data_IF_471106803801
#
_entry.id   IF_471106803801
#
_cell.length_a   1.000
_cell.length_b   1.000
_cell.length_c   1.000
_cell.angle_alpha   90.00
_cell.angle_beta   90.00
_cell.angle_gamma   90.00
#
_symmetry.space_group_name_H-M   'P 1'
#
loop_
_entity.id
_entity.type
_entity.pdbx_description
1 polymer ?
#
# COMPACT_ATOMS: atom_id res chain seq x y z
N UNK A 1 2.64 4.44 -32.06
CA UNK A 1 1.60 4.12 -31.94
C UNK A 1 1.27 2.56 -31.31
N UNK A 2 0.65 3.34 -30.00
CA UNK A 2 0.53 1.79 -29.16
C UNK A 2 -0.92 1.94 -28.58
N UNK A 3 -1.41 0.23 -29.31
CA UNK A 3 -2.71 0.32 -28.72
C UNK A 3 -3.06 0.40 -27.50
N UNK A 4 -3.94 1.53 -26.92
CA UNK A 4 -4.68 1.85 -25.84
C UNK A 4 -5.35 0.19 -25.54
N UNK A 5 -4.95 -0.31 -24.35
CA UNK A 5 -5.72 -1.72 -24.03
C UNK A 5 -7.04 -1.28 -23.34
N UNK A 6 -7.86 -1.74 -24.02
CA UNK A 6 -9.13 -1.09 -23.70
C UNK A 6 -9.71 -2.15 -21.98
N UNK A 7 -9.90 -2.01 -21.37
CA UNK A 7 -10.46 -2.46 -20.20
C UNK A 7 -11.35 -3.50 -20.28
N UNK A 8 -11.49 -4.89 -20.09
CA UNK A 8 -12.46 -6.35 -20.63
C UNK A 8 -13.83 -5.89 -20.06
N UNK A 9 -15.06 -5.76 -20.69
CA UNK A 9 -16.29 -5.91 -20.11
C UNK A 9 -16.53 -6.68 -19.00
N UNK A 10 -15.46 -8.02 -18.64
CA UNK A 10 -15.67 -8.68 -17.57
C UNK A 10 -15.29 -7.90 -16.10
N UNK A 11 -14.49 -6.75 -16.41
CA UNK A 11 -14.26 -5.95 -15.05
C UNK A 11 -15.29 -4.85 -14.48
N UNK A 12 -16.13 -5.39 -13.70
CA UNK A 12 -16.52 -4.49 -13.52
C UNK A 12 -16.17 -3.13 -12.44
N UNK A 13 -15.87 -1.98 -13.29
CA UNK A 13 -15.46 -0.51 -13.19
C UNK A 13 -16.20 0.34 -12.30
N UNK A 14 -17.80 -0.19 -11.84
CA UNK A 14 -18.33 0.92 -11.20
C UNK A 14 -18.13 0.38 -9.42
N UNK A 15 -18.45 -1.27 -9.51
CA UNK A 15 -17.97 -2.15 -8.40
C UNK A 15 -16.46 -1.67 -7.87
N UNK A 16 -15.13 -1.34 -8.63
CA UNK A 16 -14.07 -1.49 -8.42
C UNK A 16 -14.09 0.33 -8.01
N UNK A 17 -14.63 1.15 -8.21
CA UNK A 17 -14.82 2.74 -8.14
C UNK A 17 -15.74 2.64 -6.65
N UNK A 18 -16.48 2.28 -6.14
CA UNK A 18 -17.35 1.86 -4.66
C UNK A 18 -16.22 1.34 -3.86
N UNK A 19 -15.79 0.07 -4.00
CA UNK A 19 -14.83 -0.42 -2.84
C UNK A 19 -13.38 0.69 -2.85
N UNK A 20 -12.84 0.99 -4.12
CA UNK A 20 -11.60 1.69 -3.87
C UNK A 20 -11.48 3.02 -3.91
N UNK A 21 -12.73 3.73 -4.04
CA UNK A 21 -12.62 5.27 -4.11
C UNK A 21 -12.04 5.97 -5.27
N UNK A 22 -11.73 4.74 -6.41
CA UNK A 22 -10.57 5.02 -7.68
C UNK A 22 -11.40 5.49 -8.77
N UNK A 23 -11.28 7.05 -9.32
CA UNK A 23 -12.20 7.44 -10.70
C UNK A 23 -12.13 6.38 -11.53
N UNK A 24 -12.42 6.02 -12.58
CA UNK A 24 -12.92 5.30 -13.88
C UNK A 24 -11.19 5.85 -14.66
N UNK A 25 -10.66 6.72 -14.64
CA UNK A 25 -9.67 7.27 -15.25
C UNK A 25 -8.49 6.77 -15.06
N UNK A 26 -8.62 7.29 -12.95
CA UNK A 26 -7.55 6.26 -12.89
C UNK A 26 -7.48 4.69 -12.68
N UNK A 27 -8.87 3.95 -12.74
CA UNK A 27 -9.02 2.57 -12.98
C UNK A 27 -8.24 1.73 -15.09
N UNK A 28 -8.73 3.69 -15.50
CA UNK A 28 -8.10 3.03 -16.89
C UNK A 28 -6.42 3.00 -17.09
N UNK A 29 -6.17 4.14 -15.86
CA UNK A 29 -4.74 4.38 -15.94
C UNK A 29 -4.27 3.34 -15.46
N UNK A 30 -4.42 2.50 -14.42
CA UNK A 30 -3.62 1.18 -13.75
C UNK A 30 -4.05 -0.04 -14.77
N UNK A 31 -5.13 -0.24 -15.40
CA UNK A 31 -5.60 -0.90 -16.51
C UNK A 31 -4.54 -1.27 -17.51
N UNK A 32 -4.19 0.18 -18.09
CA UNK A 32 -3.25 0.21 -18.97
C UNK A 32 -1.29 -0.19 -18.98
N UNK A 33 -1.36 0.26 -17.22
CA UNK A 33 0.10 -0.46 -16.67
C UNK A 33 0.08 -1.46 -16.19
N UNK A 34 -1.25 -2.16 -15.96
CA UNK A 34 -1.15 -3.60 -15.21
C UNK A 34 -0.94 -4.42 -17.00
N UNK A 35 -1.45 -4.00 -17.82
CA UNK A 35 -1.75 -5.25 -19.10
C UNK A 35 -0.02 -4.56 -19.53
N UNK A 36 0.78 -3.73 -19.49
CA UNK A 36 2.17 -3.87 -20.54
C UNK A 36 3.13 -4.49 -18.87
N UNK A 37 2.56 -4.65 -17.80
CA UNK A 37 3.48 -5.07 -16.88
C UNK A 37 3.01 -7.33 -17.17
N UNK A 38 2.00 -7.09 -17.52
CA UNK A 38 1.43 -8.60 -17.81
C UNK A 38 1.97 -8.99 -19.05
N UNK A 39 3.12 -8.24 -19.66
CA UNK A 39 3.27 -8.54 -21.37
C UNK A 39 4.75 -9.52 -20.80
N UNK A 40 4.96 -11.06 -21.21
CA UNK A 40 5.74 -11.14 -20.89
C UNK A 40 6.85 -11.12 -21.73
N UNK A 41 7.60 -10.50 -21.09
CA UNK A 41 9.07 -10.61 -22.67
C UNK A 41 9.50 -11.40 -22.77
N UNK A 42 9.12 -12.88 -22.58
CA UNK A 42 9.09 -14.43 -23.18
C UNK A 42 7.92 -14.80 -24.51
N UNK A 43 8.70 -14.02 -25.23
CA UNK A 43 8.18 -14.22 -26.96
C UNK A 43 7.94 -15.71 -26.97
N UNK A 44 6.52 -16.19 -26.51
CA UNK A 44 5.70 -17.49 -27.32
C UNK A 44 4.87 -17.28 -27.99
N UNK A 45 4.40 -15.59 -28.30
CA UNK A 45 3.19 -15.54 -29.20
C UNK A 45 2.02 -15.49 -28.82
N UNK A 46 1.53 -15.38 -27.22
CA UNK A 46 0.73 -15.73 -26.72
C UNK A 46 0.26 -15.13 -25.74
N UNK A 47 -0.40 -13.87 -26.20
CA UNK A 47 -1.35 -13.42 -25.00
C UNK A 47 -0.95 -12.41 -23.80
N UNK A 48 -1.79 -11.64 -23.41
CA UNK A 48 -1.82 -11.46 -22.02
C UNK A 48 -2.00 -12.72 -20.91
N UNK A 49 -1.50 -12.66 -19.81
CA UNK A 49 -1.86 -14.32 -18.92
C UNK A 49 -2.61 -13.71 -18.40
N UNK A 50 -3.25 -12.09 -17.57
CA UNK A 50 -4.21 -11.98 -16.83
C UNK A 50 -3.74 -11.89 -15.76
N UNK A 51 -2.69 -12.33 -15.20
CA UNK A 51 -2.01 -12.31 -13.95
C UNK A 51 -1.07 -11.64 -13.39
N UNK A 52 -0.62 -10.74 -12.58
CA UNK A 52 0.87 -10.64 -12.32
C UNK A 52 1.61 -11.53 -11.61
N UNK A 53 3.23 -12.02 -11.90
CA UNK A 53 3.67 -12.85 -10.93
C UNK A 53 5.29 -11.76 -10.23
N UNK A 54 5.45 -12.34 -9.51
CA UNK A 54 6.54 -11.52 -9.12
C UNK A 54 7.85 -11.18 -9.92
N UNK A 55 7.95 -12.17 -10.96
CA UNK A 55 9.11 -11.77 -12.03
C UNK A 55 8.59 -10.31 -13.43
N UNK A 56 7.29 -10.18 -13.26
CA UNK A 56 6.88 -9.24 -14.01
C UNK A 56 6.82 -8.18 -13.46
N UNK A 57 7.07 -7.85 -11.98
CA UNK A 57 7.24 -6.67 -10.97
C UNK A 57 8.73 -6.41 -10.72
N UNK A 58 9.54 -7.30 -11.29
CA UNK A 58 10.91 -7.29 -11.38
C UNK A 58 11.13 -6.36 -12.00
N UNK A 59 10.35 -6.75 -13.56
CA UNK A 59 11.26 -5.93 -14.86
C UNK A 59 11.00 -4.35 -14.64
N UNK A 60 10.25 -4.01 -13.82
CA UNK A 60 10.02 -2.52 -13.83
C UNK A 60 11.77 -2.14 -13.23
N UNK A 61 12.45 -1.26 -13.90
CA UNK A 61 13.74 -0.94 -13.83
C UNK A 61 14.00 -0.65 -12.31
N UNK A 62 12.83 0.38 -12.21
CA UNK A 62 13.06 1.18 -11.08
C UNK A 62 12.72 0.83 -9.62
N UNK A 63 11.96 -0.70 -9.73
CA UNK A 63 11.53 -1.52 -8.82
C UNK A 63 12.72 -2.24 -8.15
N UNK A 64 13.60 -2.67 -9.36
CA UNK A 64 14.61 -3.80 -9.12
C UNK A 64 15.98 -3.02 -8.22
N UNK A 65 15.78 -1.54 -8.66
CA UNK A 65 16.85 -0.77 -7.81
C UNK A 65 16.76 -0.59 -6.41
N UNK A 66 14.99 -0.48 -6.51
CA UNK A 66 14.98 -0.50 -4.67
C UNK A 66 15.31 -1.64 -3.49
N UNK A 67 16.29 -1.26 -2.91
CA UNK A 67 16.35 -2.58 -1.66
C UNK A 67 15.79 -2.85 -1.03
N UNK A 68 14.38 -2.56 -0.98
CA UNK A 68 12.93 -3.32 -0.35
C UNK A 68 11.99 -3.52 -1.39
N UNK A 69 13.02 -3.53 -2.93
CA UNK A 69 11.60 -4.65 -3.91
C UNK A 69 11.30 -5.50 -3.56
N UNK A 70 12.20 -6.64 -3.13
CA UNK A 70 11.94 -8.00 -2.30
C UNK A 70 10.81 -8.01 -1.50
N UNK A 71 10.93 -7.47 -0.42
CA UNK A 71 10.29 -7.00 0.74
C UNK A 71 8.58 -6.65 0.35
N UNK A 72 8.89 -5.91 -0.59
CA UNK A 72 7.59 -5.26 -1.78
C UNK A 72 6.68 -6.45 -2.51
N UNK A 73 7.55 -7.18 -2.98
CA UNK A 73 7.21 -8.12 -3.65
C UNK A 73 6.63 -9.00 -2.86
N UNK A 74 7.18 -9.71 -1.62
CA UNK A 74 6.65 -10.65 -0.60
C UNK A 74 5.39 -10.21 0.21
N UNK A 75 5.68 -9.04 0.44
CA UNK A 75 3.78 -8.09 0.82
C UNK A 75 2.82 -8.23 0.12
N UNK A 76 3.23 -7.69 -1.53
CA UNK A 76 2.36 -7.98 -2.07
C UNK A 76 1.06 -9.29 -2.33
N UNK A 77 2.33 -9.88 -2.46
CA UNK A 77 1.71 -11.63 -3.15
C UNK A 77 0.99 -12.26 -1.78
N UNK A 78 1.67 -12.01 -0.60
CA UNK A 78 1.20 -12.65 0.68
C UNK A 78 -0.15 -12.30 1.53
N UNK A 79 -0.63 -10.76 0.76
CA UNK A 79 -1.47 -9.74 1.51
C UNK A 79 -2.85 -9.68 0.82
N UNK A 80 -2.34 -9.24 -0.94
CA UNK A 80 -2.92 -9.61 -2.13
C UNK A 80 -3.01 -10.21 -3.29
N UNK A 81 -2.60 -11.34 -2.84
CA UNK A 81 -2.53 -12.32 -4.21
C UNK A 81 -2.60 -13.51 -3.53
N UNK A 82 -2.95 -14.70 -4.26
CA UNK A 82 -3.13 -16.06 -4.42
C UNK A 82 -2.13 -16.92 -5.27
N UNK A 83 -1.84 -17.76 -4.60
CA UNK A 83 -0.55 -18.63 -5.42
C UNK A 83 0.24 -18.30 -6.08
N UNK A 84 0.98 -16.66 -5.28
CA UNK A 84 1.65 -15.89 -6.40
C UNK A 84 1.48 -15.13 -7.27
N UNK A 85 0.45 -15.25 -7.65
CA UNK A 85 0.05 -14.32 -8.55
C UNK A 85 -0.99 -13.36 -8.29
N UNK A 86 -0.95 -12.14 -8.97
CA UNK A 86 -1.59 -10.69 -8.57
C UNK A 86 -3.18 -10.68 -9.89
N UNK A 87 -4.00 -10.74 -9.43
CA UNK A 87 -5.19 -10.35 -10.47
C UNK A 87 -5.22 -8.83 -10.75
N UNK A 88 -6.29 -8.50 -11.96
CA UNK A 88 -6.45 -7.04 -11.73
C UNK A 88 -6.98 -6.32 -10.25
N UNK A 89 -7.98 -7.28 -10.37
CA UNK A 89 -8.56 -6.20 -8.75
C UNK A 89 -7.97 -6.30 -7.64
N UNK A 90 -6.57 -7.65 -7.50
CA UNK A 90 -6.31 -7.74 -6.53
C UNK A 90 -4.91 -6.58 -6.31
N UNK A 91 -4.51 -6.13 -7.82
CA UNK A 91 -3.53 -4.98 -8.31
C UNK A 91 -3.98 -3.93 -7.88
N UNK A 92 -5.37 -3.49 -8.18
CA UNK A 92 -5.97 -2.33 -8.21
C UNK A 92 -6.17 -1.99 -6.14
N UNK A 93 -6.82 -3.05 -6.09
CA UNK A 93 -6.99 -3.07 -4.33
C UNK A 93 -5.34 -2.58 -3.64
N UNK A 94 -4.14 -3.24 -4.07
CA UNK A 94 -2.94 -2.91 -3.53
C UNK A 94 -2.71 -1.31 -4.05
N UNK A 95 -2.68 -1.03 -5.10
CA UNK A 95 -2.89 0.18 -5.34
C UNK A 95 -3.39 1.46 -4.95
N UNK A 96 -4.75 1.21 -4.54
CA UNK A 96 -5.57 2.34 -3.41
C UNK A 96 -4.94 2.41 -2.14
N UNK A 97 -4.18 1.53 -1.84
CA UNK A 97 -3.48 2.28 -0.74
C UNK A 97 -2.28 3.26 -0.63
N UNK A 98 -1.88 3.51 -1.92
CA UNK A 98 -1.19 4.58 -2.36
C UNK A 98 -1.68 5.69 -3.13
N UNK A 99 -2.83 5.40 -4.03
CA UNK A 99 -3.52 6.35 -4.76
C UNK A 99 -3.71 7.38 -3.51
N UNK A 100 -2.71 8.64 -3.69
CA UNK A 100 -3.60 9.70 -3.27
C UNK A 100 -4.77 10.42 -3.57
N UNK A 101 -5.74 10.37 -2.57
CA UNK A 101 -7.61 10.87 -2.99
C UNK A 101 -6.54 12.12 -3.15
N UNK A 102 -7.02 12.61 -4.97
CA UNK A 102 -6.94 13.72 -4.85
C UNK A 102 -7.49 14.84 -4.04
N UNK A 103 -7.35 15.39 -3.87
CA UNK A 103 -8.01 16.57 -2.82
C UNK A 103 -8.26 17.18 -3.61
N UNK A 104 -9.68 17.26 -4.75
CA UNK A 104 -10.74 17.95 -5.38
C UNK A 104 -10.11 19.27 -5.01
N UNK A 105 -9.92 20.07 -5.41
CA UNK A 105 -10.62 21.67 -5.25
C UNK A 105 -11.85 21.75 -5.23
N UNK A 106 -12.43 21.09 -4.22
CA UNK A 106 -14.23 20.95 -3.93
C UNK A 106 -13.31 22.75 -2.56
N UNK A 107 -14.14 23.56 -3.50
CA UNK A 107 -14.63 24.82 -3.35
C UNK A 107 -15.34 24.25 -1.59
N UNK A 108 -14.29 24.76 -0.85
CA UNK A 108 -15.49 24.61 0.78
C UNK A 108 -16.39 25.37 0.53
N UNK A 109 -17.68 24.73 0.58
CA UNK A 109 -19.27 24.50 1.01
C UNK A 109 -19.56 23.44 1.84
N UNK A 110 -18.98 23.53 2.80
CA UNK A 110 -19.33 22.33 3.99
C UNK A 110 -21.12 22.55 4.09
N UNK A 111 -21.83 22.01 4.09
CA UNK A 111 -23.68 22.29 4.48
C UNK A 111 -23.37 22.36 5.82
N UNK A 112 -24.41 23.60 5.79
CA UNK A 112 -24.60 24.12 7.62
C UNK A 112 -25.10 22.66 8.07
N UNK A 113 -24.24 23.08 9.41
CA UNK A 113 -24.86 21.63 10.39
C UNK A 113 -26.26 21.72 10.32
N UNK A 114 -27.01 22.94 10.13
CA UNK A 114 -28.47 22.47 10.37
C UNK A 114 -29.36 21.23 8.74
N UNK A 115 -28.09 21.57 8.50
CA UNK A 115 -28.89 20.73 6.45
C UNK A 115 -28.37 19.18 6.93
N UNK A 116 -27.12 18.85 8.00
CA UNK A 116 -26.78 17.57 8.02
C UNK A 116 -28.09 17.06 9.13
N UNK A 117 -28.02 17.98 9.88
CA UNK A 117 -29.50 17.17 11.25
C UNK A 117 -30.79 16.71 10.63
N UNK A 118 -31.35 17.55 9.49
CA UNK A 118 -32.20 17.28 8.95
C UNK A 118 -32.54 15.92 8.20
N UNK A 119 -30.98 15.74 7.55
CA UNK A 119 -31.41 14.73 6.67
C UNK A 119 -31.13 12.83 7.11
N UNK A 120 -30.60 13.07 8.83
CA UNK A 120 -30.58 11.88 9.05
C UNK A 120 -31.52 11.27 9.72
N UNK A 121 -32.05 10.07 8.83
CA UNK A 121 -32.38 8.87 9.67
C UNK A 121 -31.29 8.30 10.61
N UNK A 122 -32.17 6.88 11.61
CA UNK A 122 -31.11 6.71 12.68
C UNK A 122 -29.98 5.43 11.95
N UNK A 123 -30.00 5.54 11.23
CA UNK A 123 -29.03 4.31 10.24
C UNK A 123 -27.91 5.15 9.81
N UNK A 124 -27.79 6.16 9.60
CA UNK A 124 -26.89 7.16 9.32
C UNK A 124 -25.36 7.56 9.88
N UNK A 125 -26.05 7.32 11.30
CA UNK A 125 -25.00 7.68 12.42
C UNK A 125 -23.52 6.77 12.65
N UNK A 126 -23.37 6.36 11.42
CA UNK A 126 -22.10 5.21 11.63
C UNK A 126 -21.48 5.33 10.74
N UNK A 127 -21.71 6.46 9.57
CA UNK A 127 -21.43 6.58 8.44
C UNK A 127 -20.62 7.81 8.37
N UNK A 128 -20.74 8.84 9.92
CA UNK A 128 -20.41 9.81 9.83
C UNK A 128 -19.22 10.00 10.93
N UNK A 129 -18.38 9.18 11.07
CA UNK A 129 -17.20 9.03 11.94
C UNK A 129 -15.87 8.52 11.13
N UNK A 130 -15.35 8.24 9.76
CA UNK A 130 -14.13 7.96 9.18
C UNK A 130 -14.30 9.10 7.95
N UNK A 131 -13.37 10.10 8.17
CA UNK A 131 -13.07 10.46 6.69
C UNK A 131 -12.23 9.61 5.86
N UNK A 132 -12.32 9.72 4.73
CA UNK A 132 -11.91 8.91 3.74
C UNK A 132 -10.04 9.16 3.64
N UNK A 133 -10.28 10.00 3.78
CA UNK A 133 -8.70 10.52 4.43
C UNK A 133 -8.13 9.49 5.52
N UNK A 134 -8.27 9.14 6.95
CA UNK A 134 -7.67 8.45 7.85
C UNK A 134 -8.02 7.02 7.50
N UNK A 135 -8.84 6.88 6.47
CA UNK A 135 -8.53 5.39 6.39
C UNK A 135 -7.50 5.15 5.12
N UNK A 136 -7.15 5.60 4.23
CA UNK A 136 -6.30 6.00 3.51
C UNK A 136 -4.69 5.66 4.54
N UNK A 137 -4.98 7.11 5.28
CA UNK A 137 -3.80 6.81 6.56
C UNK A 137 -3.26 5.72 7.14
N UNK A 138 -4.01 5.26 7.36
CA UNK A 138 -4.09 3.78 8.42
C UNK A 138 -3.91 2.67 7.92
N UNK A 139 -4.72 2.87 6.20
CA UNK A 139 -3.90 1.92 5.51
C UNK A 139 -2.81 1.50 5.01
N UNK A 140 -2.24 2.86 4.95
CA UNK A 140 -0.50 3.07 4.68
C UNK A 140 0.17 2.56 5.90
N UNK A 141 -0.51 2.95 7.06
CA UNK A 141 0.39 2.58 8.43
C UNK A 141 0.22 0.84 8.65
N UNK A 142 -1.06 0.26 7.87
CA UNK A 142 -0.78 -0.87 8.07
C UNK A 142 0.36 -1.25 7.21
N UNK A 143 0.30 -1.21 6.01
CA UNK A 143 1.12 -1.47 4.97
C UNK A 143 2.97 -1.27 4.96
N UNK A 144 3.09 -0.40 5.86
CA UNK A 144 4.55 -0.42 6.31
C UNK A 144 4.43 -0.92 7.54
N UNK A 145 3.68 -1.64 8.41
CA UNK A 145 3.95 -2.21 9.55
C UNK A 145 4.36 -3.34 8.94
N UNK A 146 3.30 -3.97 7.77
CA UNK A 146 3.51 -5.24 7.28
C UNK A 146 5.04 -4.98 6.43
N UNK A 147 5.40 -4.10 5.88
CA UNK A 147 6.67 -4.26 5.20
C UNK A 147 7.81 -4.42 6.58
N UNK A 148 7.65 -4.39 7.76
CA UNK A 148 8.86 -4.42 9.37
C UNK A 148 8.57 -5.43 8.98
N UNK A 149 7.59 -5.93 9.61
CA UNK A 149 7.14 -7.48 9.62
C UNK A 149 7.18 -8.55 9.34
N UNK A 150 8.61 -8.95 9.59
CA UNK A 150 9.42 -10.07 8.47
C UNK A 150 8.39 -11.51 8.74
N UNK A 151 8.22 -11.72 10.00
CA UNK A 151 7.74 -13.32 10.21
C UNK A 151 6.59 -13.36 9.79
N UNK A 152 5.25 -12.26 10.07
CA UNK A 152 4.15 -12.13 9.83
C UNK A 152 3.82 -12.45 11.37
N UNK A 153 4.15 -12.05 12.34
CA UNK A 153 3.41 -12.65 13.24
C UNK A 153 2.76 -11.22 14.16
N UNK A 154 2.48 -10.04 13.45
CA UNK A 154 1.57 -8.92 14.08
C UNK A 154 2.37 -8.09 14.92
N UNK A 155 3.85 -8.43 14.57
CA UNK A 155 4.78 -7.08 15.92
C UNK A 155 5.62 -6.89 14.87
N UNK A 156 6.69 -6.08 15.19
CA UNK A 156 8.04 -6.13 15.02
C UNK A 156 8.63 -6.17 16.02
N UNK A 157 9.61 -6.85 15.53
CA UNK A 157 10.37 -7.41 17.23
C UNK A 157 12.29 -6.64 16.66
N UNK A 158 12.38 -6.76 17.17
CA UNK A 158 14.33 -6.42 16.67
C UNK A 158 15.24 -6.59 15.96
N UNK A 159 14.34 -8.05 15.69
CA UNK A 159 15.19 -9.26 14.85
C UNK A 159 14.62 -8.45 13.36
N UNK A 160 12.75 -8.07 13.06
CA UNK A 160 12.31 -7.68 12.20
C UNK A 160 13.59 -6.54 11.70
N UNK A 161 13.28 -5.38 12.14
CA UNK A 161 13.97 -4.34 12.46
C UNK A 161 15.60 -4.24 11.60
N UNK A 162 16.19 -5.28 12.73
CA UNK A 162 17.42 -5.64 11.97
C UNK A 162 17.53 -5.95 10.59
N UNK A 163 16.60 -7.15 10.46
CA UNK A 163 16.91 -7.66 8.93
C UNK A 163 16.91 -6.62 7.56
N UNK A 164 15.53 -5.36 8.22
CA UNK A 164 14.94 -4.66 7.26
C UNK A 164 16.78 -3.66 7.31
N UNK A 165 17.04 -3.32 8.32
CA UNK A 165 18.02 -1.95 8.01
C UNK A 165 19.28 -2.76 7.32
N UNK A 166 19.27 -4.21 7.37
CA UNK A 166 21.17 -4.74 6.60
C UNK A 166 20.07 -5.07 5.33
N UNK A 167 19.08 -5.16 5.03
CA UNK A 167 18.51 -4.96 3.57
C UNK A 167 18.70 -3.62 2.68
N UNK A 168 18.38 -2.74 3.58
CA UNK A 168 18.59 -1.37 3.25
C UNK A 168 19.72 -0.74 3.20
N UNK A 169 20.75 -0.68 4.18
CA UNK A 169 22.12 -0.27 4.59
C UNK A 169 23.02 -0.61 3.57
N UNK A 170 23.30 -2.42 3.59
CA UNK A 170 24.20 -3.60 3.04
C UNK A 170 24.79 -3.76 3.60
N UNK A 171 25.90 -2.15 3.95
CA UNK A 171 27.18 -2.57 4.26
C UNK A 171 26.92 -1.90 6.10
N UNK A 172 26.38 -2.36 6.75
CA UNK A 172 26.33 -2.30 8.35
C UNK A 172 26.63 -3.75 9.03
N UNK A 173 27.40 -3.45 10.05
CA UNK A 173 28.06 -4.80 10.73
C UNK A 173 26.90 -5.84 11.66
N UNK A 174 26.49 -6.19 11.77
CA UNK A 174 25.84 -7.06 12.69
C UNK A 174 25.26 -6.56 14.14
N UNK A 175 26.27 -6.12 14.88
CA UNK A 175 26.44 -5.15 16.11
C UNK A 175 25.48 -4.05 16.13
N UNK A 176 26.45 -3.04 14.79
CA UNK A 176 25.59 -1.73 14.24
C UNK A 176 23.89 -1.91 14.32
N UNK A 177 23.86 -3.25 13.13
CA UNK A 177 22.23 -2.98 13.02
C UNK A 177 21.53 -3.51 14.38
N UNK A 178 22.04 -4.40 15.11
CA UNK A 178 21.54 -4.75 16.48
C UNK A 178 21.55 -3.17 17.70
N UNK A 179 22.29 -2.73 17.22
CA UNK A 179 22.52 -1.58 18.41
C UNK A 179 21.06 -0.60 17.84
N UNK A 180 21.16 -0.39 16.60
CA UNK A 180 20.20 0.67 15.94
C UNK A 180 18.55 0.02 16.25
N UNK A 181 18.74 -1.44 15.83
CA UNK A 181 17.26 -1.71 15.92
C UNK A 181 16.96 -1.79 17.86
N UNK A 182 17.51 -1.87 18.28
CA UNK A 182 17.41 -2.12 19.98
C UNK A 182 16.97 -0.43 20.37
N UNK A 183 17.30 0.85 19.76
CA UNK A 183 16.90 1.96 19.90
C UNK A 183 16.04 2.44 19.48
N UNK A 184 15.28 1.88 18.28
CA UNK A 184 14.30 1.94 17.60
C UNK A 184 12.75 1.76 18.25
N UNK A 185 13.02 0.23 18.57
CA UNK A 185 12.49 -0.71 19.10
C UNK A 185 12.25 -0.11 20.53
N UNK A 186 12.94 0.62 21.52
CA UNK A 186 12.88 1.06 22.78
C UNK A 186 12.24 2.49 22.89
N UNK A 187 12.22 3.78 21.53
CA UNK A 187 11.75 4.39 21.49
C UNK A 187 9.91 4.20 21.45
N UNK A 188 9.22 3.33 21.12
CA UNK A 188 8.14 2.58 20.57
C UNK A 188 7.75 2.15 21.81
N UNK A 189 8.45 1.74 22.57
CA UNK A 189 8.47 0.82 24.04
C UNK A 189 8.45 1.42 25.31
N UNK A 190 8.69 2.40 25.24
CA UNK A 190 9.41 3.26 26.45
C UNK A 190 10.16 2.56 27.22
N UNK A 191 11.43 2.34 26.06
CA UNK A 191 12.22 1.69 26.83
C UNK A 191 12.16 -0.02 27.89
N UNK A 192 10.89 -0.64 27.01
CA UNK A 192 10.90 -2.02 27.89
C UNK A 192 11.70 -3.09 27.02
N UNK A 193 12.96 -3.70 28.04
CA UNK A 193 13.31 -4.57 27.63
C UNK A 193 12.79 -5.88 26.93
N UNK A 194 12.91 -6.39 25.87
CA UNK A 194 12.75 -7.26 25.13
C UNK A 194 10.84 -7.28 24.85
N UNK A 195 10.93 -5.88 24.34
CA UNK A 195 9.49 -5.74 24.05
C UNK A 195 9.34 -5.50 22.47
N UNK A 196 8.18 -5.66 21.35
CA UNK A 196 7.88 -5.80 20.36
C UNK A 196 7.03 -4.68 20.09
N UNK A 197 7.20 -3.55 19.40
CA UNK A 197 5.87 -2.83 18.36
C UNK A 197 4.87 -3.59 18.26
N UNK A 198 3.63 -3.71 18.36
CA UNK A 198 2.51 -3.58 17.93
C UNK A 198 1.55 -2.48 16.78
N UNK A 199 1.08 -3.08 15.98
CA UNK A 199 0.42 -2.04 15.29
C UNK A 199 -0.46 -1.03 16.15
N UNK A 200 -0.70 -1.09 17.39
CA UNK A 200 -1.26 -0.08 18.42
C UNK A 200 -0.51 0.67 19.10
N UNK A 201 0.68 0.29 19.22
CA UNK A 201 2.06 1.56 19.78
C UNK A 201 2.19 1.96 18.45
N UNK A 202 2.55 1.21 17.44
CA UNK A 202 3.30 2.39 15.70
C UNK A 202 2.02 2.79 15.65
N UNK A 203 0.75 3.12 15.64
CA UNK A 203 -0.09 3.97 15.38
C UNK A 203 -0.27 4.95 16.18
N UNK A 204 -0.05 4.86 17.64
CA UNK A 204 -0.22 5.72 18.37
C UNK A 204 1.35 7.04 18.38
N UNK A 205 2.34 6.04 18.26
CA UNK A 205 3.46 6.86 18.10
C UNK A 205 3.46 7.45 16.58
N UNK A 206 3.56 7.01 15.95
CA UNK A 206 3.31 7.79 14.31
C UNK A 206 1.88 8.36 13.87
N UNK A 207 0.70 8.70 15.32
CA UNK A 207 -0.08 9.77 14.81
C UNK A 207 0.14 11.22 14.76
N UNK A 208 0.74 11.43 15.16
CA UNK A 208 2.07 12.93 15.36
C UNK A 208 2.40 13.13 13.98
N UNK A 209 3.16 11.78 13.47
CA UNK A 209 3.64 12.18 12.22
C UNK A 209 2.79 12.51 10.84
N UNK A 210 3.48 13.70 10.11
CA UNK A 210 2.41 13.45 9.13
C UNK A 210 3.66 13.16 7.90
N UNK A 211 3.28 12.09 7.40
CA UNK A 211 3.88 11.37 6.23
C UNK A 211 3.41 11.48 4.87
N UNK A 212 2.22 11.89 4.84
CA UNK A 212 0.97 11.59 3.62
C UNK A 212 2.22 11.92 2.35
N UNK A 213 2.97 13.18 2.42
CA UNK A 213 4.12 13.58 1.33
C UNK A 213 5.51 12.57 1.23
N UNK A 214 5.49 11.60 1.74
CA UNK A 214 6.73 10.97 2.15
C UNK A 214 6.40 9.41 1.01
N UNK A 215 4.84 8.97 1.54
CA UNK A 215 4.36 7.60 1.21
C UNK A 215 3.69 8.01 -0.16
N UNK A 216 4.22 8.15 -1.15
CA UNK A 216 3.40 8.40 -2.63
C UNK A 216 4.43 7.20 -3.42
N UNK A 217 3.86 5.86 -4.05
CA UNK A 217 4.34 5.32 -4.62
C UNK A 217 5.08 5.65 -5.87
N UNK A 218 5.74 6.36 -6.03
CA UNK A 218 6.48 6.70 -7.48
C UNK A 218 7.61 5.46 -8.32
N UNK A 219 7.60 4.40 -7.76
CA UNK A 219 8.17 3.72 -8.26
C UNK A 219 7.37 3.13 -9.56
N UNK A 220 6.11 3.44 -9.73
CA UNK A 220 5.53 3.24 -11.06
C UNK A 220 5.58 3.96 -11.80
N UNK A 221 5.81 5.42 -11.76
CA UNK A 221 5.86 7.05 -12.85
C UNK A 221 7.00 6.31 -13.68
#
# INVERSE_FOLDING_TARGET
MGATASIPDTIDTDEITVTTGLSKRQISSLWTRFYELDRDGRGNGQGYKGFLDADDLRRVPKFSENPMASRLVKVIFDDFGSNGQLTFRQFVNFMSTFVQCERGRHNQRRPSAFQAVMSTTKTDLESIKYCPGDSAKIRKMKFIFRMYDVDHDGRLSKEDVQEILKMMVGKISDEEASLIAEKVIGEFTENQPFSTVTLETFEETLKTLDFNDKMSLKLLK
#
